data_IF_366126007929
#
_entry.id   IF_366126007929
#
_cell.length_a   1.000
_cell.length_b   1.000
_cell.length_c   1.000
_cell.angle_alpha   90.00
_cell.angle_beta   90.00
_cell.angle_gamma   90.00
#
_symmetry.space_group_name_H-M   'P 1'
#
loop_
_entity.id
_entity.type
_entity.pdbx_description
1 polymer ?
#
# COMPACT_ATOMS: atom_id res chain seq x y z
N UNK A 1 -22.82 3.01 2.40
CA UNK A 1 -21.76 3.28 3.87
C UNK A 1 -20.85 4.69 3.57
N UNK A 2 -20.97 5.23 4.83
CA UNK A 2 -20.70 6.36 5.27
C UNK A 2 -19.45 6.42 6.06
N UNK A 3 -18.52 6.73 5.67
CA UNK A 3 -17.09 6.55 6.91
C UNK A 3 -16.70 8.02 7.37
N UNK A 4 -16.32 8.56 8.49
CA UNK A 4 -15.87 9.31 9.30
C UNK A 4 -14.52 9.29 8.99
N UNK A 5 -13.67 9.90 8.41
CA UNK A 5 -12.32 9.41 8.12
C UNK A 5 -11.56 10.48 9.77
N UNK A 6 -11.66 10.64 10.47
CA UNK A 6 -11.23 10.70 12.00
C UNK A 6 -11.23 9.51 12.72
N UNK A 7 -12.86 8.93 12.29
CA UNK A 7 -12.46 7.52 12.96
C UNK A 7 -11.93 6.57 12.31
N UNK A 8 -11.31 6.75 11.01
CA UNK A 8 -10.48 5.61 10.07
C UNK A 8 -8.83 6.08 10.93
N UNK A 9 -8.46 7.51 11.20
CA UNK A 9 -7.21 7.71 11.28
C UNK A 9 -7.20 6.89 12.60
N UNK A 10 -8.15 7.49 14.02
CA UNK A 10 -8.57 6.89 15.36
C UNK A 10 -8.20 5.42 15.28
N UNK A 11 -8.89 4.59 14.11
CA UNK A 11 -8.83 3.03 13.82
C UNK A 11 -7.31 2.24 13.41
N UNK A 12 -6.80 3.66 12.74
CA UNK A 12 -5.34 3.35 12.22
C UNK A 12 -4.35 3.69 13.47
N UNK A 13 -4.65 4.81 14.21
CA UNK A 13 -3.68 4.91 15.81
C UNK A 13 -4.36 3.92 17.06
N UNK A 14 -5.26 2.72 16.72
CA UNK A 14 -5.46 1.72 17.35
C UNK A 14 -4.85 0.47 16.85
N UNK A 15 -4.94 0.45 15.58
CA UNK A 15 -3.85 -0.81 15.14
C UNK A 15 -2.29 -0.92 15.29
N UNK A 16 -2.14 0.70 15.63
CA UNK A 16 -0.67 1.19 15.77
C UNK A 16 -0.42 0.47 17.23
N UNK A 17 -0.62 0.84 17.99
CA UNK A 17 -1.12 0.53 19.27
C UNK A 17 -1.04 -1.09 19.36
N UNK A 18 -1.63 -1.55 19.05
CA UNK A 18 -1.91 -2.71 19.12
C UNK A 18 -0.49 -3.40 18.41
N UNK A 19 0.00 -3.06 16.91
CA UNK A 19 0.61 -3.78 16.67
C UNK A 19 2.39 -3.27 18.15
N UNK A 20 2.27 -2.23 18.14
CA UNK A 20 3.28 -1.89 19.09
C UNK A 20 3.33 -3.03 20.67
N UNK A 21 1.98 -3.31 21.19
CA UNK A 21 1.72 -4.40 22.44
C UNK A 21 1.86 -5.73 21.61
N UNK A 22 1.75 -5.79 20.36
CA UNK A 22 2.66 -7.05 19.65
C UNK A 22 4.23 -7.50 19.87
N UNK A 23 4.90 -6.22 19.24
CA UNK A 23 5.74 -6.08 19.00
C UNK A 23 6.77 -6.35 20.66
N UNK A 24 6.11 -5.37 21.11
CA UNK A 24 6.93 -5.80 23.04
C UNK A 24 6.53 -7.29 23.01
N UNK A 25 5.57 -7.25 23.28
CA UNK A 25 5.12 -9.41 23.44
C UNK A 25 6.35 -9.99 22.59
N UNK A 26 6.52 -9.97 21.51
CA UNK A 26 7.78 -10.65 20.51
C UNK A 26 9.34 -10.37 21.25
N UNK A 27 9.19 -8.93 21.84
CA UNK A 27 10.87 -8.73 22.22
C UNK A 27 11.05 -9.09 23.82
N UNK A 28 10.13 -9.36 24.41
CA UNK A 28 10.07 -9.90 25.86
C UNK A 28 10.19 -11.58 25.62
N UNK A 29 9.60 -12.38 24.56
CA UNK A 29 10.09 -13.42 24.89
C UNK A 29 10.93 -13.73 24.01
N UNK A 30 11.87 -13.12 23.00
CA UNK A 30 12.63 -14.04 21.90
C UNK A 30 13.77 -12.85 22.28
N UNK A 31 13.55 -12.04 23.11
CA UNK A 31 14.99 -11.16 23.11
C UNK A 31 15.05 -9.78 21.96
N UNK A 32 14.54 -10.31 20.65
CA UNK A 32 14.58 -9.21 19.36
C UNK A 32 14.03 -7.96 20.14
N UNK A 33 15.25 -7.17 19.56
CA UNK A 33 14.66 -5.88 19.77
C UNK A 33 13.44 -5.85 18.41
N UNK A 34 12.69 -5.40 18.64
CA UNK A 34 11.18 -5.07 17.66
C UNK A 34 10.53 -3.32 17.82
N UNK A 35 10.60 -2.82 16.41
CA UNK A 35 10.25 -1.83 16.58
C UNK A 35 8.84 -1.41 14.98
N UNK A 36 7.61 -1.13 15.66
CA UNK A 36 6.41 -0.63 14.50
C UNK A 36 7.38 0.38 13.85
N UNK A 37 7.38 -0.03 12.35
CA UNK A 37 8.13 0.71 11.64
C UNK A 37 6.71 1.91 10.43
N UNK A 38 5.33 1.42 10.84
CA UNK A 38 4.47 1.66 9.18
C UNK A 38 3.26 1.27 10.24
N UNK A 39 1.79 1.83 10.29
CA UNK A 39 0.58 1.31 10.30
C UNK A 39 -0.26 2.33 9.57
N UNK A 40 -1.29 1.33 8.84
CA UNK A 40 -1.77 2.14 7.51
C UNK A 40 -2.87 1.29 7.61
N UNK A 41 -4.43 1.92 6.40
CA UNK A 41 -5.62 1.34 7.02
C UNK A 41 -5.30 1.71 4.93
N UNK A 42 -5.35 0.91 4.19
CA UNK A 42 -5.91 0.89 2.88
C UNK A 42 -7.21 0.27 2.60
N UNK A 43 -8.17 0.70 1.82
CA UNK A 43 -8.96 0.51 0.77
C UNK A 43 -8.59 -0.34 -0.63
N UNK A 44 -8.84 -1.92 -0.90
CA UNK A 44 -8.32 -2.59 -1.88
C UNK A 44 -9.34 -3.14 -2.14
N UNK A 45 -8.67 -3.38 -3.78
CA UNK A 45 -9.94 -5.30 -4.06
C UNK A 45 -9.37 -6.39 -3.54
N UNK A 46 -10.20 -7.36 -3.42
CA UNK A 46 -9.83 -8.39 -2.55
C UNK A 46 -7.78 -9.24 -3.40
N UNK A 47 -8.40 -9.22 -4.82
CA UNK A 47 -7.48 -9.41 -5.80
C UNK A 47 -5.90 -8.87 -5.85
N UNK A 48 -5.26 -7.41 -5.65
CA UNK A 48 -5.36 -6.62 -5.11
C UNK A 48 -3.95 -7.32 -3.80
N UNK A 49 -5.01 -7.56 -2.55
CA UNK A 49 -4.26 -7.81 -1.47
C UNK A 49 -3.79 -9.54 -1.95
N UNK A 50 -4.56 -9.89 -2.90
CA UNK A 50 -4.13 -12.04 -3.11
C UNK A 50 -2.70 -11.64 -3.68
N UNK A 51 -2.45 -10.44 -4.48
CA UNK A 51 -1.38 -9.98 -5.31
C UNK A 51 0.11 -10.08 -4.66
N UNK A 52 -0.99 -9.17 -3.19
CA UNK A 52 0.96 -8.88 -2.85
C UNK A 52 1.14 -9.79 -1.78
N UNK A 53 0.65 -11.10 -2.05
CA UNK A 53 1.31 -12.36 -0.97
C UNK A 53 2.00 -13.58 -2.12
N UNK A 54 1.67 -13.09 -3.66
CA UNK A 54 1.81 -13.92 -4.44
C UNK A 54 3.63 -14.12 -4.23
N UNK A 55 4.38 -15.44 -4.49
CA UNK A 55 5.21 -15.49 -5.24
C UNK A 55 5.90 -15.94 -3.81
N UNK A 56 5.73 -15.82 -2.65
CA UNK A 56 6.08 -15.70 -0.98
C UNK A 56 5.55 -16.89 -0.33
N UNK A 57 6.64 -17.51 0.29
CA UNK A 57 5.94 -18.33 1.49
C UNK A 57 5.71 -18.07 2.89
N UNK A 58 4.44 -18.07 3.15
CA UNK A 58 4.79 -17.49 4.79
C UNK A 58 4.05 -18.40 5.83
N UNK A 59 4.37 -18.38 7.10
CA UNK A 59 3.29 -19.03 7.49
C UNK A 59 3.23 -17.68 9.06
N UNK A 60 2.22 -18.32 10.30
CA UNK A 60 1.83 -17.86 11.42
C UNK A 60 0.64 -18.19 11.51
N UNK A 61 -0.28 -17.33 12.53
CA UNK A 61 -1.64 -17.60 12.77
C UNK A 61 -2.48 -16.52 12.41
N UNK A 62 -3.74 -17.01 12.18
CA UNK A 62 -5.32 -16.60 11.68
C UNK A 62 -6.10 -16.57 13.27
N UNK A 63 -6.38 -15.41 13.37
CA UNK A 63 -7.38 -15.21 14.38
C UNK A 63 -8.65 -14.90 14.37
N UNK A 64 -10.02 -14.89 14.45
CA UNK A 64 -11.35 -14.23 14.23
C UNK A 64 -11.84 -13.27 15.59
N UNK A 65 -12.52 -12.30 15.33
CA UNK A 65 -12.22 -11.17 16.35
C UNK A 65 -13.77 -10.83 16.32
N UNK A 66 -14.99 -11.07 17.41
CA UNK A 66 -15.90 -10.71 17.81
C UNK A 66 -16.03 -9.43 18.68
N UNK A 67 -17.52 -8.88 18.71
CA UNK A 67 -17.56 -7.97 19.50
C UNK A 67 -17.73 -6.38 18.92
N UNK A 68 -17.13 -5.67 19.11
CA UNK A 68 -17.38 -4.40 19.16
C UNK A 68 -16.55 -4.16 17.33
N UNK A 69 -15.65 -5.07 17.60
CA UNK A 69 -14.91 -5.66 16.22
C UNK A 69 -15.30 -6.64 15.71
N UNK A 70 -15.38 -6.80 14.83
CA UNK A 70 -15.22 -8.49 14.22
C UNK A 70 -14.71 -8.21 13.10
N UNK A 71 -14.11 -9.39 12.67
CA UNK A 71 -12.89 -9.41 11.41
C UNK A 71 -12.13 -10.63 12.01
N UNK A 72 -11.12 -10.61 11.25
CA UNK A 72 -9.41 -11.61 10.81
C UNK A 72 -8.72 -10.58 11.35
N UNK A 73 -7.87 -11.37 12.28
CA UNK A 73 -6.45 -11.05 12.21
C UNK A 73 -5.44 -11.87 11.89
N UNK A 74 -4.60 -11.39 10.99
CA UNK A 74 -3.76 -12.76 9.96
C UNK A 74 -2.27 -12.05 11.00
N UNK A 75 -1.48 -12.65 11.47
CA UNK A 75 0.29 -12.52 11.52
C UNK A 75 0.45 -13.59 10.87
N UNK A 76 1.70 -13.11 9.43
CA UNK A 76 2.63 -13.78 8.32
C UNK A 76 3.91 -13.21 8.83
N UNK A 77 4.30 -14.16 8.77
CA UNK A 77 5.81 -14.12 8.85
C UNK A 77 6.54 -14.71 7.68
N UNK A 78 7.12 -14.55 6.65
CA UNK A 78 7.89 -14.74 5.54
C UNK A 78 9.42 -15.52 5.90
N UNK A 79 10.29 -15.87 5.26
CA UNK A 79 11.27 -17.02 5.42
C UNK A 79 11.77 -16.82 6.33
N UNK A 80 12.46 -15.24 6.56
CA UNK A 80 13.41 -14.52 7.02
C UNK A 80 12.74 -14.34 8.58
N UNK A 81 11.70 -14.11 8.97
CA UNK A 81 10.73 -13.62 10.01
C UNK A 81 10.65 -15.13 10.65
N UNK A 82 10.02 -16.14 10.00
CA UNK A 82 10.33 -17.38 10.76
C UNK A 82 11.62 -18.16 11.40
N UNK A 83 12.58 -17.78 10.50
CA UNK A 83 14.17 -18.17 10.84
C UNK A 83 14.43 -17.33 12.15
N UNK A 84 14.16 -16.49 12.05
CA UNK A 84 14.66 -14.91 13.19
C UNK A 84 13.90 -15.78 14.64
N UNK A 85 12.42 -15.89 14.36
CA UNK A 85 11.98 -16.43 15.45
C UNK A 85 12.67 -17.88 16.38
N UNK A 86 12.13 -19.05 15.43
CA UNK A 86 13.03 -20.32 15.40
C UNK A 86 14.40 -20.68 15.79
N UNK A 87 15.24 -19.76 15.56
CA UNK A 87 17.11 -19.92 15.51
C UNK A 87 16.97 -19.42 17.17
N UNK A 88 16.31 -18.39 17.72
CA UNK A 88 16.61 -17.78 19.56
C UNK A 88 14.95 -18.98 20.42
N UNK A 89 14.14 -19.40 19.89
CA UNK A 89 13.22 -20.73 20.66
C UNK A 89 14.44 -22.01 20.32
N UNK A 90 14.17 -22.40 19.21
CA UNK A 90 14.73 -23.84 18.78
C UNK A 90 15.67 -24.50 19.03
N UNK A 91 16.26 -24.51 19.54
CA UNK A 91 18.24 -24.93 20.01
C UNK A 91 17.99 -26.39 19.06
N UNK A 92 17.45 -26.76 17.98
CA UNK A 92 17.55 -28.05 17.36
C UNK A 92 16.68 -27.61 16.02
N UNK A 93 17.29 -28.86 15.59
CA UNK A 93 16.44 -28.82 13.76
C UNK A 93 15.41 -29.32 13.48
N UNK A 94 14.25 -29.24 14.33
CA UNK A 94 13.11 -30.04 14.86
C UNK A 94 11.54 -29.56 14.10
N UNK A 95 11.41 -29.44 12.78
CA UNK A 95 10.77 -28.98 12.11
C UNK A 95 8.79 -28.88 12.63
N UNK A 96 9.05 -29.87 13.75
CA UNK A 96 7.70 -29.81 14.63
C UNK A 96 7.76 -28.46 15.55
N UNK A 97 8.93 -28.87 16.90
CA UNK A 97 9.13 -27.22 17.51
C UNK A 97 9.40 -25.91 16.95
N UNK A 98 9.54 -26.22 15.57
CA UNK A 98 10.25 -24.96 15.08
C UNK A 98 8.52 -24.79 14.30
N UNK A 99 7.38 -25.45 14.01
CA UNK A 99 5.88 -25.01 13.78
C UNK A 99 5.08 -24.57 15.20
N UNK A 100 5.99 -25.57 16.36
CA UNK A 100 4.86 -24.99 17.26
C UNK A 100 5.61 -23.35 18.07
N UNK A 101 6.95 -23.42 18.03
CA UNK A 101 7.40 -21.89 18.12
C UNK A 101 6.16 -20.78 17.09
N UNK A 102 6.26 -21.06 16.40
CA UNK A 102 5.84 -19.66 15.35
C UNK A 102 4.16 -19.84 15.64
N UNK A 103 3.56 -21.01 16.47
CA UNK A 103 2.32 -20.79 16.61
C UNK A 103 2.24 -20.01 18.04
N UNK A 104 3.08 -20.59 19.31
CA UNK A 104 3.11 -19.94 20.42
C UNK A 104 3.51 -18.12 20.38
N UNK A 105 4.45 -17.65 19.36
CA UNK A 105 4.52 -16.63 19.56
C UNK A 105 3.43 -15.59 18.30
N UNK A 106 2.83 -16.60 18.15
CA UNK A 106 1.61 -15.90 16.86
C UNK A 106 0.64 -15.63 18.01
N UNK A 107 0.38 -16.24 19.02
CA UNK A 107 -0.80 -16.08 19.89
C UNK A 107 -0.70 -15.26 20.79
N UNK A 108 0.58 -14.85 21.05
CA UNK A 108 0.87 -14.03 21.77
C UNK A 108 0.99 -12.42 21.44
N UNK A 109 1.51 -12.56 20.27
CA UNK A 109 1.66 -11.15 19.34
C UNK A 109 0.03 -10.83 18.98
N UNK A 110 -0.53 -11.85 18.38
CA UNK A 110 -2.20 -11.50 18.36
C UNK A 110 -2.85 -11.09 19.60
N UNK A 111 -2.39 -11.68 20.73
CA UNK A 111 -3.53 -11.72 21.87
C UNK A 111 -2.60 -10.10 21.71
N UNK A 112 -1.68 -9.50 22.10
CA UNK A 112 -1.04 -8.20 22.41
C UNK A 112 -1.45 -6.93 21.69
N UNK A 113 -1.95 -7.80 20.32
CA UNK A 113 -2.48 -6.77 19.04
C UNK A 113 -3.77 -6.43 19.37
N UNK A 114 -4.78 -7.62 19.98
CA UNK A 114 -6.19 -7.64 20.04
C UNK A 114 -6.07 -6.70 21.64
N UNK A 115 -5.45 -6.96 22.75
CA UNK A 115 -5.59 -6.51 23.79
C UNK A 115 -5.46 -4.80 23.86
N UNK A 116 -4.06 -4.21 22.63
CA UNK A 116 -4.05 -2.88 22.44
C UNK A 116 -5.54 -2.43 22.11
N UNK A 117 -6.08 -2.76 21.31
CA UNK A 117 -7.52 -2.62 20.84
C UNK A 117 -8.53 -2.50 21.82
N UNK A 118 -8.62 -2.89 22.67
CA UNK A 118 -9.75 -3.61 23.50
C UNK A 118 -9.29 -2.38 24.46
N UNK A 119 -8.39 -2.38 25.38
CA UNK A 119 -7.75 -1.44 25.98
C UNK A 119 -7.81 0.33 25.92
N UNK A 120 -7.98 0.43 24.49
CA UNK A 120 -8.55 1.65 23.83
C UNK A 120 -9.82 2.02 24.03
N UNK A 121 -10.45 0.80 23.16
CA UNK A 121 -12.14 1.27 23.31
C UNK A 121 -12.39 0.97 23.74
N UNK A 122 -12.06 0.75 25.48
CA UNK A 122 -12.65 0.57 26.55
C UNK A 122 -13.82 -0.76 26.14
N UNK A 123 -13.76 -1.49 25.34
CA UNK A 123 -15.09 -2.55 24.45
C UNK A 123 -14.27 -3.06 24.87
N UNK A 124 -15.07 -4.50 24.73
CA UNK A 124 -14.91 -5.84 24.60
C UNK A 124 -14.99 -6.72 23.46
N UNK A 125 -13.60 -7.39 22.99
CA UNK A 125 -13.20 -7.68 21.96
C UNK A 125 -12.82 -9.22 22.42
N UNK A 126 -13.43 -10.00 21.46
CA UNK A 126 -12.95 -11.52 21.70
C UNK A 126 -12.67 -12.02 20.81
N UNK A 127 -11.88 -12.89 20.75
CA UNK A 127 -10.69 -13.72 20.04
C UNK A 127 -11.02 -15.09 20.16
N UNK A 128 -10.85 -15.78 19.20
CA UNK A 128 -10.78 -16.98 18.75
C UNK A 128 -9.84 -17.85 18.96
N UNK A 129 -9.53 -18.98 19.46
CA UNK A 129 -8.10 -19.42 19.41
C UNK A 129 -7.38 -19.60 18.11
N UNK A 130 -5.97 -18.99 17.94
CA UNK A 130 -5.15 -19.25 16.93
C UNK A 130 -5.55 -20.14 16.72
N UNK A 131 -5.22 -20.24 15.08
CA UNK A 131 -5.30 -21.72 13.99
C UNK A 131 -3.59 -21.10 13.47
N UNK A 132 -2.95 -22.10 13.39
CA UNK A 132 -1.92 -22.14 12.39
C UNK A 132 -2.46 -22.15 11.11
N UNK A 133 -1.37 -20.75 9.99
CA UNK A 133 -1.71 -20.99 8.71
C UNK A 133 0.33 -21.25 8.45
N UNK A 134 -0.32 -21.70 7.21
CA UNK A 134 0.91 -21.72 6.43
C UNK A 134 0.83 -22.39 4.65
N UNK A 135 1.30 -21.10 3.88
CA UNK A 135 1.29 -21.77 2.46
C UNK A 135 1.88 -20.49 1.74
N UNK A 136 1.46 -20.94 -0.25
CA UNK A 136 1.55 -19.53 -1.13
C UNK A 136 0.68 -18.33 -0.93
N UNK A 137 0.86 -17.55 -0.65
CA UNK A 137 0.39 -16.46 -1.49
C UNK A 137 -1.28 -16.35 -0.59
N UNK A 138 -2.49 -16.59 -1.22
CA UNK A 138 -3.33 -16.56 -0.94
C UNK A 138 -3.66 -17.83 0.29
N UNK A 139 -3.03 -18.67 0.73
CA UNK A 139 -3.22 -19.95 1.65
C UNK A 139 -3.42 -19.06 2.63
N UNK A 140 -2.50 -18.25 3.07
CA UNK A 140 -2.22 -17.21 4.57
C UNK A 140 -3.62 -16.32 4.91
N UNK A 141 -4.65 -15.87 3.78
CA UNK A 141 -5.29 -14.64 3.74
C UNK A 141 -6.16 -15.03 4.54
N UNK A 142 -6.98 -13.73 4.88
CA UNK A 142 -8.22 -13.80 5.52
C UNK A 142 -9.06 -14.51 4.72
N UNK A 143 -10.50 -15.27 5.18
CA UNK A 143 -11.47 -16.16 4.29
C UNK A 143 -11.98 -14.93 3.54
N UNK A 144 -12.49 -13.51 3.80
CA UNK A 144 -12.93 -12.61 3.48
C UNK A 144 -12.02 -12.14 2.29
N UNK A 145 -10.35 -11.98 2.26
CA UNK A 145 -9.55 -11.54 1.12
C UNK A 145 -9.84 -12.87 0.04
N UNK A 146 -10.33 -13.99 0.30
CA UNK A 146 -10.74 -15.10 -0.75
C UNK A 146 -11.77 -14.85 -1.58
N UNK A 147 -12.52 -13.89 -1.13
CA UNK A 147 -13.66 -14.00 -1.85
C UNK A 147 -13.62 -12.98 -3.14
N UNK A 148 -13.88 -13.38 -4.23
CA UNK A 148 -13.95 -12.57 -5.50
C UNK A 148 -14.84 -11.31 -5.42
N UNK A 149 -13.87 -10.48 -5.86
CA UNK A 149 -14.75 -8.96 -6.17
C UNK A 149 -15.21 -8.69 -4.51
N UNK A 150 -14.43 -8.22 -4.30
CA UNK A 150 -14.96 -7.28 -2.87
C UNK A 150 -13.84 -6.43 -2.43
N UNK A 151 -14.35 -5.26 -2.52
CA UNK A 151 -13.49 -4.06 -1.75
C UNK A 151 -13.06 -4.00 -0.05
N UNK A 152 -12.14 -4.65 0.45
CA UNK A 152 -11.77 -4.76 1.75
C UNK A 152 -10.88 -3.33 2.53
N UNK A 153 -11.21 -3.40 3.97
CA UNK A 153 -10.27 -2.36 4.69
C UNK A 153 -9.31 -3.33 4.96
N UNK A 154 -7.95 -2.88 5.19
CA UNK A 154 -6.87 -3.55 5.50
C UNK A 154 -6.16 -2.76 6.47
N UNK A 155 -6.30 -2.76 7.64
CA UNK A 155 -5.22 -2.49 8.67
C UNK A 155 -4.08 -2.91 8.82
N UNK A 156 -2.97 -2.87 8.45
CA UNK A 156 -1.59 -3.54 7.99
C UNK A 156 -0.64 -2.97 9.10
N UNK A 157 0.12 -3.46 9.98
CA UNK A 157 1.48 -2.56 10.62
C UNK A 157 2.62 -4.07 9.91
N UNK A 158 3.47 -2.77 9.75
CA UNK A 158 4.87 -3.37 9.43
C UNK A 158 5.94 -3.20 10.68
N UNK A 159 6.36 -4.43 11.45
CA UNK A 159 7.40 -4.65 12.28
C UNK A 159 8.37 -5.38 12.05
N UNK A 160 9.30 -4.27 12.40
CA UNK A 160 11.06 -4.63 11.93
C UNK A 160 11.16 -5.28 13.24
N UNK A 161 12.16 -6.31 13.42
CA UNK A 161 13.06 -6.77 14.04
C UNK A 161 14.53 -6.01 13.56
N UNK A 162 15.65 -5.90 14.97
CA UNK A 162 16.73 -5.98 15.12
C UNK A 162 17.47 -6.97 15.87
N UNK A 163 18.11 -8.14 15.48
CA UNK A 163 18.71 -9.24 15.84
C UNK A 163 20.48 -8.81 15.53
N UNK A 164 21.05 -9.02 16.86
CA UNK A 164 22.80 -8.90 16.92
C UNK A 164 23.15 -10.11 16.12
N UNK A 165 23.73 -9.88 14.59
CA UNK A 165 24.24 -10.59 13.90
C UNK A 165 23.07 -10.53 12.52
N UNK A 166 21.80 -10.19 12.61
CA UNK A 166 21.53 -10.28 10.96
C UNK A 166 21.63 -8.69 10.42
N UNK A 167 22.26 -9.04 9.36
CA UNK A 167 22.59 -7.47 8.67
C UNK A 167 21.01 -6.49 8.18
N UNK A 168 20.10 -7.59 7.79
CA UNK A 168 18.73 -6.69 7.48
C UNK A 168 17.84 -6.86 8.15
N UNK A 169 16.90 -6.23 8.62
CA UNK A 169 15.89 -6.10 10.02
C UNK A 169 14.97 -7.13 8.88
N UNK A 170 14.10 -7.93 10.03
CA UNK A 170 13.14 -8.91 9.88
C UNK A 170 11.91 -8.25 9.97
N UNK A 171 11.32 -8.42 8.95
CA UNK A 171 10.17 -8.02 8.57
C UNK A 171 8.73 -8.78 9.01
N UNK A 172 7.89 -8.37 9.50
CA UNK A 172 6.52 -9.24 10.49
C UNK A 172 5.34 -8.80 9.96
N UNK A 173 4.18 -9.42 9.64
CA UNK A 173 3.17 -8.38 9.26
C UNK A 173 1.98 -8.72 9.94
N UNK A 174 1.16 -7.96 10.37
CA UNK A 174 0.01 -8.00 11.11
C UNK A 174 -1.16 -7.53 10.24
N UNK A 175 -2.34 -7.84 9.62
CA UNK A 175 -3.61 -7.28 8.69
C UNK A 175 -4.50 -7.72 9.67
N UNK A 176 -5.07 -6.62 10.00
CA UNK A 176 -6.83 -6.72 10.00
C UNK A 176 -7.32 -6.44 9.54
N UNK A 177 -8.55 -7.54 8.85
CA UNK A 177 -9.55 -7.84 7.97
C UNK A 177 -10.59 -7.16 8.90
N UNK A 178 -11.69 -6.11 9.12
CA UNK A 178 -12.73 -6.25 9.79
C UNK A 178 -13.77 -6.70 8.48
N UNK A 179 -15.03 -6.83 9.04
CA UNK A 179 -16.29 -7.07 8.53
C UNK A 179 -17.10 -6.02 8.01
N UNK A 180 -17.35 -5.77 7.01
CA UNK A 180 -18.36 -4.53 6.92
C UNK A 180 -19.24 -3.94 7.53
N UNK A 181 -19.88 -5.10 8.27
CA UNK A 181 -21.20 -4.73 8.88
C UNK A 181 -20.57 -4.11 10.99
N UNK A 182 -19.31 -4.24 10.88
CA UNK A 182 -18.62 -4.02 12.04
C UNK A 182 -17.91 -2.55 11.31
N UNK A 183 -17.29 -2.46 10.90
CA UNK A 183 -17.27 -0.86 10.63
C UNK A 183 -18.37 0.29 10.27
N UNK A 184 -19.32 -0.32 9.82
CA UNK A 184 -20.58 0.62 9.47
C UNK A 184 -20.47 1.00 11.53
N UNK A 185 -20.77 0.20 11.95
CA UNK A 185 -21.22 0.54 13.61
C UNK A 185 -20.13 1.31 13.82
N UNK A 186 -18.89 0.66 13.86
CA UNK A 186 -18.39 1.60 13.98
C UNK A 186 -17.33 3.31 13.52
N UNK A 187 -17.40 3.25 12.47
CA UNK A 187 -17.68 4.40 12.19
C UNK A 187 -18.78 5.51 11.48
N UNK A 188 -19.88 4.77 12.40
CA UNK A 188 -21.36 5.86 12.11
C UNK A 188 -20.41 7.22 12.55
N UNK A 189 -21.14 8.21 11.98
CA UNK A 189 -20.45 9.40 11.40
C UNK A 189 -20.60 10.42 12.74
N UNK A 190 -19.61 11.12 13.27
CA UNK A 190 -19.76 11.49 14.55
C UNK A 190 -18.92 13.18 14.52
N UNK A 191 -18.80 13.47 13.33
CA UNK A 191 -18.12 14.51 12.17
C UNK A 191 -18.77 15.33 11.61
N UNK A 192 -18.06 16.33 10.82
CA UNK A 192 -18.58 16.49 9.40
C UNK A 192 -17.22 16.14 8.05
N UNK A 193 -16.67 15.65 8.77
CA UNK A 193 -15.60 14.56 8.07
C UNK A 193 -15.62 13.57 7.24
N UNK A 194 -17.00 13.29 6.67
CA UNK A 194 -17.62 11.85 6.55
C UNK A 194 -17.38 12.04 4.55
N UNK A 195 -17.05 10.20 4.38
CA UNK A 195 -16.80 10.19 3.03
C UNK A 195 -17.95 9.39 2.57
N UNK A 196 -18.43 9.22 1.41
CA UNK A 196 -18.80 7.77 1.09
C UNK A 196 -17.60 6.84 0.29
N UNK A 197 -18.14 5.57 1.21
CA UNK A 197 -17.36 4.47 0.67
C UNK A 197 -17.26 4.04 -0.32
N UNK A 198 -18.99 4.14 -1.03
CA UNK A 198 -18.44 4.12 -2.67
C UNK A 198 -18.31 4.66 -3.40
N UNK A 199 -17.88 6.09 -3.35
CA UNK A 199 -16.62 7.07 -3.46
C UNK A 199 -15.49 6.84 -4.05
N UNK A 200 -15.12 6.24 -2.44
CA UNK A 200 -13.85 5.92 -2.40
C UNK A 200 -13.24 4.53 -3.08
N UNK A 201 -13.70 4.00 -3.37
CA UNK A 201 -13.79 2.87 -4.69
C UNK A 201 -14.09 3.22 -6.09
N UNK A 202 -14.96 3.87 -6.55
CA UNK A 202 -14.39 4.74 -7.70
C UNK A 202 -13.71 5.45 -8.22
N UNK A 203 -13.08 6.06 -6.65
CA UNK A 203 -12.05 6.55 -6.60
C UNK A 203 -10.37 5.88 -6.75
N UNK A 204 -10.96 4.88 -6.43
CA UNK A 204 -9.01 3.80 -5.93
C UNK A 204 -9.63 2.83 -7.83
N UNK A 205 -10.34 2.93 -8.10
CA UNK A 205 -10.91 2.27 -9.71
C UNK A 205 -10.43 3.01 -10.67
N UNK A 206 -10.63 4.51 -10.57
CA UNK A 206 -10.06 5.07 -11.83
C UNK A 206 -8.86 5.74 -11.74
N UNK A 207 -8.24 5.76 -10.46
CA UNK A 207 -6.32 5.27 -10.42
C UNK A 207 -6.14 4.34 -10.91
N UNK A 208 -6.73 3.31 -10.58
CA UNK A 208 -6.08 2.03 -10.98
C UNK A 208 -5.99 2.57 -12.65
N UNK A 209 -7.08 2.64 -13.36
CA UNK A 209 -7.58 2.92 -14.81
C UNK A 209 -6.24 4.04 -15.11
N UNK A 210 -6.05 5.15 -14.37
CA UNK A 210 -4.92 6.46 -14.54
C UNK A 210 -3.75 5.74 -14.76
N UNK A 211 -3.08 4.54 -13.89
CA UNK A 211 -2.01 3.74 -13.73
C UNK A 211 -2.10 2.70 -14.99
N UNK A 212 -3.24 1.57 -15.34
CA UNK A 212 -3.10 1.31 -16.39
C UNK A 212 -2.91 2.04 -18.00
N UNK A 213 -3.25 3.52 -17.78
CA UNK A 213 -2.71 3.88 -18.99
C UNK A 213 -1.44 4.46 -18.83
N UNK A 214 -1.06 4.39 -17.60
CA UNK A 214 0.65 4.57 -17.66
C UNK A 214 1.48 3.31 -18.06
N UNK A 215 1.21 2.69 -17.35
CA UNK A 215 1.94 1.20 -17.80
C UNK A 215 1.88 0.78 -19.42
N UNK A 216 0.32 1.14 -20.06
CA UNK A 216 0.26 1.16 -21.47
C UNK A 216 1.59 2.24 -21.84
N UNK A 217 1.38 3.45 -21.55
CA UNK A 217 2.73 4.07 -22.13
C UNK A 217 4.23 3.98 -21.96
N UNK A 218 4.05 3.10 -21.09
CA UNK A 218 5.41 2.71 -20.80
C UNK A 218 6.04 1.26 -21.94
N UNK A 219 4.75 0.59 -21.93
CA UNK A 219 4.90 -0.44 -23.10
C UNK A 219 4.98 0.07 -24.68
N UNK A 220 4.23 1.34 -24.62
CA UNK A 220 4.00 1.71 -25.91
C UNK A 220 5.80 2.73 -26.59
N UNK A 221 6.42 3.20 -25.55
CA UNK A 221 7.62 3.70 -25.65
C UNK A 221 8.66 2.96 -25.65
N UNK A 222 8.82 1.90 -25.09
CA UNK A 222 9.87 1.28 -24.15
C UNK A 222 9.69 -0.57 -25.03
N UNK A 223 8.63 -0.72 -25.65
CA UNK A 223 8.31 -2.61 -25.89
C UNK A 223 8.55 -3.23 -24.84
N UNK A 224 8.63 -2.29 -23.34
CA UNK A 224 8.26 -3.49 -22.12
C UNK A 224 7.34 -3.97 -21.89
N UNK A 225 6.93 -4.96 -22.44
CA UNK A 225 5.36 -5.74 -21.68
C UNK A 225 5.18 -5.23 -19.99
N UNK A 226 4.01 -4.27 -19.48
CA UNK A 226 3.76 -3.88 -18.18
C UNK A 226 2.03 -4.30 -18.29
N UNK A 227 1.96 -4.25 -17.12
CA UNK A 227 0.51 -4.14 -16.18
C UNK A 227 0.99 -3.74 -15.14
N UNK A 228 -0.38 -3.18 -14.46
CA UNK A 228 -0.83 -2.93 -13.00
C UNK A 228 -0.99 -4.11 -12.55
N UNK A 229 -0.32 -4.11 -11.02
CA UNK A 229 -0.89 -5.22 -10.66
C UNK A 229 -1.47 -5.05 -9.27
N UNK A 230 -1.19 -3.82 -8.62
CA UNK A 230 -1.61 -3.61 -7.23
C UNK A 230 -1.90 -2.11 -7.40
N UNK A 231 -3.25 -1.48 -6.94
CA UNK A 231 -3.62 -0.39 -6.99
C UNK A 231 -4.46 -0.12 -5.23
N UNK A 232 -4.78 0.78 -4.36
CA UNK A 232 -4.67 0.53 -3.39
C UNK A 232 -4.48 2.21 -2.89
N UNK A 233 -5.90 2.60 -1.93
CA UNK A 233 -5.64 4.14 -1.70
C UNK A 233 -5.78 3.88 -0.12
N UNK A 234 -4.42 4.39 0.20
CA UNK A 234 -3.83 3.97 2.08
C UNK A 234 -4.12 5.11 2.40
N UNK A 235 -4.87 5.66 3.71
CA UNK A 235 -4.47 6.50 4.65
C UNK A 235 -3.61 5.92 5.79
N UNK A 236 -2.88 7.41 5.73
CA UNK A 236 -1.36 6.98 6.73
C UNK A 236 -1.20 8.27 7.39
N UNK A 237 -0.80 7.73 8.66
CA UNK A 237 0.37 9.17 8.99
C UNK A 237 1.69 9.58 8.12
N UNK A 238 1.70 11.03 8.17
CA UNK A 238 2.39 11.34 6.76
C UNK A 238 3.59 11.17 7.57
N UNK A 239 4.18 10.75 8.49
CA UNK A 239 5.59 10.79 9.11
C UNK A 239 6.17 9.05 8.67
N UNK A 240 5.09 8.16 8.63
CA UNK A 240 5.51 7.02 8.01
C UNK A 240 5.11 6.63 6.67
N UNK A 241 5.12 7.66 6.07
CA UNK A 241 5.31 7.25 4.51
C UNK A 241 6.80 7.41 3.78
N UNK A 242 7.54 7.95 4.31
CA UNK A 242 8.95 7.36 3.78
C UNK A 242 9.43 6.10 4.21
N UNK A 243 8.89 5.83 5.31
CA UNK A 243 9.46 3.98 5.54
C UNK A 243 8.65 3.14 5.06
N UNK A 244 7.49 3.39 4.48
CA UNK A 244 6.67 2.97 3.42
C UNK A 244 6.86 2.51 2.42
N UNK A 245 8.09 3.85 1.74
CA UNK A 245 8.56 3.31 0.40
C UNK A 245 9.74 2.62 0.43
N UNK A 246 10.48 2.65 2.06
CA UNK A 246 11.50 2.25 2.44
C UNK A 246 13.12 2.75 1.72
N UNK A 247 13.88 2.05 2.09
CA UNK A 247 14.99 2.31 1.98
C UNK A 247 16.05 2.10 0.60
N UNK A 248 15.20 1.07 -0.35
CA UNK A 248 15.47 0.69 -1.73
C UNK A 248 16.19 1.77 -2.54
N UNK A 249 17.55 2.07 -3.57
CA UNK A 249 17.64 3.50 -4.27
C UNK A 249 16.30 2.70 -5.48
N UNK A 250 16.17 4.17 -5.49
CA UNK A 250 14.94 4.36 -7.06
C UNK A 250 15.92 5.55 -7.44
N UNK A 251 15.46 5.54 -8.96
CA UNK A 251 15.69 6.34 -9.62
C UNK A 251 14.12 6.38 -10.62
N UNK A 252 13.61 8.18 -10.67
CA UNK A 252 12.95 8.08 -11.05
C UNK A 252 12.54 10.37 -10.95
N UNK A 253 11.20 10.45 -10.61
CA UNK A 253 10.62 11.45 -10.91
C UNK A 253 9.82 11.88 -10.30
N UNK A 254 9.69 13.15 -9.73
CA UNK A 254 8.19 13.85 -8.72
C UNK A 254 7.89 14.92 -9.76
N UNK A 255 6.71 15.29 -9.47
CA UNK A 255 5.93 15.90 -10.26
C UNK A 255 4.72 16.88 -9.57
N UNK A 256 4.69 17.87 -8.95
CA UNK A 256 3.37 18.44 -8.50
C UNK A 256 2.46 18.50 -9.44
N UNK A 257 1.37 18.54 -9.09
CA UNK A 257 0.06 18.92 -10.01
C UNK A 257 -1.06 19.42 -9.14
N UNK A 258 -1.59 20.50 -9.81
CA UNK A 258 -2.97 21.21 -9.56
C UNK A 258 -4.79 21.28 -10.26
N UNK A 259 -5.28 21.92 -9.80
CA UNK A 259 -6.65 21.91 -10.76
C UNK A 259 -8.00 21.43 -9.74
N UNK A 260 -8.38 20.51 -9.87
CA UNK A 260 -9.08 20.33 -8.88
C UNK A 260 -9.08 19.98 -7.74
N UNK A 261 -8.11 19.20 -7.27
CA UNK A 261 -7.27 18.98 -5.91
C UNK A 261 -5.85 18.95 -6.72
N UNK A 262 -4.88 19.22 -5.44
CA UNK A 262 -3.47 19.44 -5.50
C UNK A 262 -2.90 18.18 -4.79
N UNK A 263 -1.56 18.63 -5.33
CA UNK A 263 -0.76 17.49 -4.95
C UNK A 263 0.52 16.50 -5.46
N UNK A 264 1.23 15.81 -5.37
CA UNK A 264 2.21 15.51 -5.65
C UNK A 264 1.66 14.14 -6.45
N UNK A 265 2.73 13.89 -7.44
CA UNK A 265 3.32 12.19 -7.81
C UNK A 265 4.59 12.08 -8.29
N UNK A 266 4.73 10.78 -8.21
CA UNK A 266 6.29 10.15 -7.72
C UNK A 266 6.01 9.18 -8.53
N UNK A 267 6.78 8.74 -9.14
CA UNK A 267 7.29 7.89 -10.31
C UNK A 267 8.48 7.07 -10.06
N UNK A 268 8.91 5.99 -9.27
CA UNK A 268 9.79 5.54 -8.87
C UNK A 268 10.32 4.01 -9.78
N UNK A 269 11.23 4.00 -10.12
CA UNK A 269 12.04 2.69 -10.98
C UNK A 269 13.30 2.36 -10.34
N UNK A 270 13.36 0.83 -9.30
CA UNK A 270 14.30 0.11 -9.40
C UNK A 270 15.72 0.59 -10.34
N UNK A 271 16.86 0.35 -9.81
CA UNK A 271 18.32 1.20 -10.49
C UNK A 271 18.37 0.13 -11.73
N UNK A 272 18.27 -1.45 -11.71
CA UNK A 272 17.77 -1.93 -13.39
C UNK A 272 16.69 -2.07 -13.89
N UNK A 273 15.54 -1.47 -13.71
CA UNK A 273 14.34 -1.04 -14.60
C UNK A 273 14.21 0.29 -14.97
N UNK A 274 14.71 1.01 -14.18
CA UNK A 274 15.22 1.95 -14.47
C UNK A 274 16.38 2.16 -15.55
N UNK A 275 16.76 1.68 -15.77
CA UNK A 275 18.15 1.44 -16.95
C UNK A 275 17.51 0.66 -17.87
N UNK A 276 16.65 -0.46 -17.76
CA UNK A 276 15.79 -0.96 -18.92
C UNK A 276 14.99 -0.13 -19.33
N UNK A 277 15.00 0.75 -19.05
CA UNK A 277 13.69 1.96 -19.81
C UNK A 277 14.62 3.06 -20.50
N UNK A 278 15.87 3.62 -20.16
CA UNK A 278 16.92 4.31 -20.21
C UNK A 278 17.51 3.58 -22.14
N UNK A 279 17.75 2.78 -22.04
CA UNK A 279 18.33 2.04 -22.83
C UNK A 279 17.43 1.40 -24.17
N UNK A 280 16.12 1.49 -23.66
CA UNK A 280 14.96 1.16 -24.91
C UNK A 280 14.95 2.72 -25.16
N UNK A 281 14.65 3.61 -24.45
CA UNK A 281 14.34 4.96 -24.98
C UNK A 281 15.45 5.47 -25.36
N UNK A 282 16.83 5.40 -25.21
CA UNK A 282 18.21 5.58 -25.80
C UNK A 282 18.27 5.07 -26.52
N UNK A 283 19.06 5.57 -27.87
CA UNK A 283 19.49 4.79 -29.26
C UNK A 283 21.62 4.79 -28.20
N UNK A 284 21.56 4.99 -27.83
CA UNK A 284 23.16 5.38 -27.87
C UNK A 284 23.98 4.49 -26.21
N UNK A 285 24.92 3.76 -26.14
CA UNK A 285 25.38 3.43 -25.25
C UNK A 285 25.64 4.66 -24.22
N UNK A 286 24.86 4.46 -23.12
CA UNK A 286 25.08 4.99 -22.01
C UNK A 286 25.61 5.11 -20.56
N UNK A 287 26.24 5.47 -19.91
CA UNK A 287 27.35 5.16 -18.92
C UNK A 287 26.71 4.84 -18.13
N UNK A 288 27.31 4.10 -17.07
CA UNK A 288 26.02 3.71 -15.65
C UNK A 288 25.85 4.67 -14.77
N UNK A 289 26.65 6.11 -14.62
CA UNK A 289 25.79 7.45 -14.17
C UNK A 289 24.52 7.92 -14.79
N UNK A 290 23.81 8.34 -13.69
CA UNK A 290 22.47 9.46 -14.48
C UNK A 290 22.87 10.64 -15.36
N UNK A 291 23.75 10.62 -16.06
CA UNK A 291 23.66 12.11 -17.22
C UNK A 291 22.43 12.74 -17.37
N UNK A 292 22.51 13.73 -18.13
CA UNK A 292 21.73 14.24 -18.51
C UNK A 292 20.49 13.67 -19.58
N UNK A 293 21.18 12.75 -20.26
CA UNK A 293 20.58 12.10 -21.53
C UNK A 293 19.31 11.09 -20.58
N UNK A 294 19.96 10.30 -20.16
CA UNK A 294 19.55 9.21 -19.04
C UNK A 294 18.65 10.02 -17.99
N UNK A 295 18.75 10.82 -17.95
CA UNK A 295 17.91 12.08 -16.77
C UNK A 295 16.37 12.68 -17.70
N UNK A 296 16.72 12.86 -18.82
CA UNK A 296 15.63 13.69 -19.70
C UNK A 296 15.16 12.33 -20.71
N UNK A 297 15.24 11.22 -20.72
CA UNK A 297 14.56 10.17 -20.89
C UNK A 297 13.27 9.82 -20.07
N UNK A 298 14.26 9.49 -18.75
CA UNK A 298 12.82 9.23 -17.85
C UNK A 298 12.26 10.85 -17.25
N UNK A 299 12.43 12.26 -17.21
CA UNK A 299 11.72 12.60 -17.22
C UNK A 299 10.61 12.95 -18.60
N UNK A 300 10.53 12.71 -19.63
CA UNK A 300 9.85 12.59 -21.01
C UNK A 300 9.33 11.40 -20.78
N UNK A 301 9.57 10.19 -20.16
CA UNK A 301 8.34 9.27 -19.59
C UNK A 301 7.54 9.06 -18.57
N UNK A 302 7.98 10.03 -17.43
CA UNK A 302 7.37 10.36 -16.64
C UNK A 302 6.33 11.67 -16.87
N UNK A 303 7.14 12.35 -17.63
CA UNK A 303 5.99 13.44 -18.06
C UNK A 303 4.69 12.78 -18.76
N UNK A 304 4.69 11.74 -19.86
CA UNK A 304 3.67 10.70 -20.32
C UNK A 304 2.63 9.91 -19.58
N UNK A 305 3.22 9.35 -18.42
CA UNK A 305 3.04 8.33 -17.92
C UNK A 305 2.03 9.54 -16.57
N UNK A 306 2.47 10.78 -16.22
CA UNK A 306 2.08 11.50 -15.36
C UNK A 306 0.88 12.34 -16.12
N UNK A 307 0.98 12.36 -17.58
CA UNK A 307 -0.27 12.75 -17.90
C UNK A 307 -1.58 11.50 -18.48
N UNK A 308 -1.33 10.38 -18.52
CA UNK A 308 -1.89 9.38 -18.72
C UNK A 308 -2.70 8.90 -17.75
N UNK A 309 -2.06 8.93 -16.21
CA UNK A 309 -2.31 8.72 -14.91
C UNK A 309 -3.95 10.48 -14.54
N UNK A 310 -3.35 11.70 -14.36
CA UNK A 310 -3.72 12.44 -14.29
C UNK A 310 -4.83 12.22 -15.11
N UNK A 311 -5.19 12.33 -16.29
CA UNK A 311 -6.55 11.82 -17.49
C UNK A 311 -7.30 11.33 -17.32
N UNK A 312 -6.56 9.95 -16.24
CA UNK A 312 -7.62 8.72 -15.96
C UNK A 312 -8.48 9.45 -14.90
N UNK A 313 -8.05 10.56 -13.90
CA UNK A 313 -8.65 11.20 -12.37
C UNK A 313 -9.98 12.26 -13.17
N UNK A 314 -9.03 13.24 -14.26
CA UNK A 314 -9.72 14.20 -15.27
C UNK A 314 -11.09 14.06 -15.86
N UNK A 315 -11.02 12.91 -16.51
CA UNK A 315 -12.56 12.10 -17.25
C UNK A 315 -13.61 11.53 -16.25
N UNK A 316 -13.41 11.09 -15.26
CA UNK A 316 -13.85 10.75 -14.06
C UNK A 316 -14.94 11.33 -12.96
N UNK A 317 -14.20 12.49 -12.48
CA UNK A 317 -14.12 13.56 -11.63
C UNK A 317 -14.46 15.02 -13.23
N UNK A 318 -14.86 14.99 -14.21
CA UNK A 318 -15.11 15.80 -15.31
C UNK A 318 -14.68 17.21 -14.98
N UNK A 319 -13.21 17.33 -14.42
CA UNK A 319 -12.35 18.51 -14.69
C UNK A 319 -10.94 18.68 -14.33
N UNK A 320 -10.52 19.59 -14.74
CA UNK A 320 -8.90 19.51 -15.26
C UNK A 320 -7.94 19.38 -14.42
N UNK A 321 -6.70 19.08 -14.47
CA UNK A 321 -5.77 18.61 -13.70
C UNK A 321 -4.46 18.86 -14.12
N UNK A 322 -3.79 19.46 -13.99
CA UNK A 322 -2.26 19.72 -14.92
C UNK A 322 -1.19 19.76 -13.58
N UNK A 323 -0.08 19.03 -14.20
CA UNK A 323 0.94 18.55 -13.93
C UNK A 323 2.39 19.59 -14.46
N UNK A 324 3.19 19.96 -13.34
CA UNK A 324 4.40 20.55 -13.58
C UNK A 324 5.37 19.83 -14.21
N UNK A 325 6.33 20.66 -14.67
CA UNK A 325 7.79 19.49 -15.46
C UNK A 325 7.78 18.52 -14.41
N UNK A 326 8.47 17.07 -14.67
CA UNK A 326 8.90 16.48 -14.04
C UNK A 326 10.40 17.01 -13.52
N UNK A 327 10.31 16.49 -12.20
CA UNK A 327 12.10 16.56 -11.19
C UNK A 327 12.50 15.56 -11.29
N UNK A 328 13.91 14.79 -11.82
CA UNK A 328 14.61 13.81 -11.70
C UNK A 328 15.39 14.21 -10.15
N UNK A 329 14.70 12.71 -9.57
CA UNK A 329 15.49 11.88 -8.11
C UNK A 329 15.91 10.83 -8.50
N UNK A 330 17.18 10.51 -7.80
CA UNK A 330 18.18 9.19 -7.44
C UNK A 330 18.71 9.31 -6.12
N UNK A 331 17.77 8.34 -5.32
CA UNK A 331 18.03 8.31 -3.86
C UNK A 331 17.37 7.16 -3.24
N UNK A 332 17.72 6.88 -1.92
CA UNK A 332 16.89 5.86 -1.33
C UNK A 332 15.27 6.71 -1.54
N UNK A 333 14.28 5.70 -1.34
CA UNK A 333 12.53 6.26 -1.33
C UNK A 333 12.67 6.97 -0.60
N UNK A 334 12.97 6.36 1.30
CA UNK A 334 12.69 7.39 1.80
C UNK A 334 13.29 8.76 1.87
N UNK A 335 14.59 8.84 1.49
CA UNK A 335 15.29 10.37 0.99
C UNK A 335 14.10 11.14 -0.05
N UNK A 336 13.79 10.38 -1.30
CA UNK A 336 13.19 11.05 -2.03
C UNK A 336 11.49 11.35 -1.34
N UNK A 337 10.77 10.72 -0.62
CA UNK A 337 9.69 10.99 0.29
C UNK A 337 9.64 12.51 1.35
N UNK A 338 11.16 12.11 1.83
CA UNK A 338 11.04 13.26 3.17
C UNK A 338 10.90 14.94 2.50
N UNK A 339 11.39 15.17 1.61
CA UNK A 339 11.01 16.40 1.56
C UNK A 339 9.54 16.77 0.94
N UNK A 340 8.75 15.85 0.33
CA UNK A 340 7.40 16.05 0.18
C UNK A 340 6.32 16.11 1.61
N UNK A 341 6.88 14.74 2.23
CA UNK A 341 5.97 14.38 3.14
C UNK A 341 6.58 15.75 4.78
N UNK A 342 7.53 16.09 4.88
CA UNK A 342 7.60 17.07 5.32
C UNK A 342 6.98 18.38 5.35
N UNK A 343 6.93 19.16 3.81
CA UNK A 343 5.61 20.03 3.18
C UNK A 343 4.58 19.57 3.48
N UNK A 344 3.84 18.44 3.83
CA UNK A 344 2.47 17.81 3.90
C UNK A 344 2.03 18.13 5.48
N UNK A 345 2.79 17.76 6.08
CA UNK A 345 3.52 17.58 7.83
C UNK A 345 2.95 18.97 8.26
N UNK A 346 2.88 20.25 7.19
CA UNK A 346 2.49 21.19 7.87
C UNK A 346 1.70 21.58 8.52
N UNK A 347 0.57 21.07 7.56
CA UNK A 347 -1.21 21.15 7.63
C UNK A 347 -2.07 20.19 8.03
N UNK A 348 -1.52 18.69 8.01
CA UNK A 348 -2.18 17.61 7.81
C UNK A 348 -1.24 16.50 8.88
N UNK A 349 -1.52 15.57 9.49
CA UNK A 349 -1.01 14.43 10.29
C UNK A 349 -1.03 13.15 9.56
N UNK A 350 -1.68 13.39 8.74
CA UNK A 350 -2.04 12.71 8.21
C UNK A 350 -2.72 12.67 6.51
N UNK A 351 -2.26 11.47 5.44
CA UNK A 351 -2.32 11.59 4.03
C UNK A 351 -3.17 10.29 3.63
N UNK A 352 -3.65 10.47 2.47
CA UNK A 352 -4.52 9.51 1.41
C UNK A 352 -3.17 9.27 0.75
N UNK A 353 -2.61 8.04 0.08
CA UNK A 353 -1.62 7.79 -0.60
C UNK A 353 -2.33 6.97 -1.87
N UNK A 354 -2.19 6.92 -2.50
CA UNK A 354 -2.53 5.79 -3.73
C UNK A 354 -1.32 5.62 -4.30
N UNK A 355 -1.04 3.93 -3.96
CA UNK A 355 0.09 3.10 -4.39
C UNK A 355 -0.34 2.29 -5.72
N UNK A 356 0.47 2.40 -6.55
CA UNK A 356 0.35 1.54 -7.71
C UNK A 356 1.70 1.00 -8.40
N UNK A 357 1.61 -0.57 -8.04
CA UNK A 357 2.75 -1.37 -8.72
C UNK A 357 2.55 -1.93 -10.06
N UNK A 358 3.53 -1.48 -11.10
CA UNK A 358 3.15 -1.20 -12.37
C UNK A 358 4.79 -2.79 -12.35
N UNK A 359 4.58 -3.46 -12.99
CA UNK A 359 5.36 -4.97 -13.28
C UNK A 359 5.43 -5.25 -14.84
N UNK A 360 6.24 -6.47 -15.24
CA UNK A 360 5.99 -7.02 -16.49
C UNK A 360 5.75 -8.42 -16.04
N UNK A 361 4.60 -9.02 -16.58
CA UNK A 361 4.70 -10.81 -16.82
C UNK A 361 4.89 -11.49 -17.57
N UNK A 362 6.79 -11.14 -17.65
CA UNK A 362 7.76 -12.12 -18.21
C UNK A 362 8.66 -12.53 -17.22
N UNK A 363 9.93 -12.90 -17.65
CA UNK A 363 11.13 -13.88 -16.58
C UNK A 363 12.03 -12.40 -16.53
N UNK A 364 11.83 -11.20 -17.12
CA UNK A 364 12.34 -10.30 -16.45
C UNK A 364 11.66 -9.32 -15.61
N UNK A 365 12.30 -8.87 -14.39
CA UNK A 365 12.13 -8.41 -13.34
C UNK A 365 12.01 -6.61 -13.44
N UNK A 366 10.91 -6.48 -13.66
CA UNK A 366 10.96 -4.59 -13.87
C UNK A 366 9.87 -4.35 -13.04
N UNK A 367 10.57 -3.06 -12.36
CA UNK A 367 9.23 -3.02 -11.19
C UNK A 367 9.19 -1.25 -11.31
N UNK A 368 8.15 -0.55 -11.47
CA UNK A 368 7.93 0.86 -11.45
C UNK A 368 6.70 0.88 -10.40
N UNK A 369 7.11 1.56 -9.37
CA UNK A 369 6.25 2.06 -8.33
C UNK A 369 5.41 3.77 -8.39
N UNK A 370 4.08 4.00 -8.17
CA UNK A 370 3.85 5.15 -9.02
C UNK A 370 2.71 5.69 -7.51
N UNK A 371 3.17 6.56 -6.67
CA UNK A 371 2.99 7.01 -5.70
C UNK A 371 1.32 8.65 -5.90
N UNK A 372 0.67 8.65 -5.51
CA UNK A 372 -0.01 10.13 -5.73
C UNK A 372 -0.47 10.52 -4.23
N UNK A 373 -0.09 11.47 -4.04
CA UNK A 373 0.05 12.04 -2.82
C UNK A 373 -0.94 13.22 -2.69
N UNK A 374 -2.43 13.19 -3.12
CA UNK A 374 -3.54 14.27 -2.79
C UNK A 374 -3.33 15.27 -1.50
N UNK A 375 -3.68 16.48 -1.56
CA UNK A 375 -3.88 17.04 -0.23
C UNK A 375 -5.24 17.14 -0.21
N UNK A 376 -5.24 16.19 1.50
CA UNK A 376 -6.82 15.39 1.79
C UNK A 376 -7.77 16.45 1.85
N UNK A 377 -7.76 18.02 2.14
CA UNK A 377 -8.71 18.94 1.83
C UNK A 377 -9.37 19.13 1.02
N UNK A 378 -8.82 18.89 -0.12
CA UNK A 378 -8.97 19.11 -1.41
C UNK A 378 -9.48 17.78 -2.37
N UNK A 379 -8.64 16.52 -2.07
CA UNK A 379 -9.41 15.38 -2.69
C UNK A 379 -10.66 15.23 -2.28
N UNK A 380 -11.07 15.56 -0.30
CA UNK A 380 -12.55 15.71 0.02
C UNK A 380 -13.20 15.50 -0.65
N UNK A 381 -13.25 17.21 -0.84
CA UNK A 381 -14.37 18.32 -1.81
C UNK A 381 -13.78 17.56 -3.43
N UNK A 382 -13.46 16.97 -3.87
CA UNK A 382 -13.64 16.57 -5.28
C UNK A 382 -14.13 15.21 -4.86
N UNK A 383 -14.36 14.53 -4.16
CA UNK A 383 -15.03 13.22 -3.33
C UNK A 383 -16.32 13.77 -3.76
N UNK A 384 -16.72 14.36 -2.33
CA UNK A 384 -18.25 15.19 -2.44
C UNK A 384 -18.91 15.46 -3.64
N UNK A 385 -17.98 16.46 -4.86
CA UNK A 385 -18.97 16.46 -5.92
C UNK A 385 -19.38 15.97 -6.97
N UNK A 386 -18.25 14.00 -6.33
CA UNK A 386 -18.01 12.91 -7.54
C UNK A 386 -19.47 12.42 -7.36
N UNK A 387 -20.61 12.62 -8.81
CA UNK A 387 -21.16 11.69 -8.83
C UNK A 387 -20.84 10.33 -9.28
N UNK A 388 -21.49 9.39 -8.88
CA UNK A 388 -21.48 7.77 -8.56
C UNK A 388 -21.64 7.57 -9.93
N UNK A 389 -22.52 7.74 -10.99
CA UNK A 389 -23.45 7.71 -11.75
C UNK A 389 -21.98 7.74 -13.53
N UNK A 390 -21.01 8.51 -13.15
CA UNK A 390 -19.52 8.91 -13.55
C UNK A 390 -19.04 8.22 -13.59
N UNK A 391 -19.05 7.07 -12.82
CA UNK A 391 -18.23 5.77 -12.78
C UNK A 391 -18.47 5.26 -14.11
N UNK A 392 -19.62 4.91 -14.83
CA UNK A 392 -19.43 4.42 -15.82
C UNK A 392 -19.09 4.67 -17.83
N UNK A 393 -18.08 6.71 -17.68
CA UNK A 393 -17.82 7.30 -18.35
C UNK A 393 -16.09 6.76 -18.32
N UNK A 394 -15.90 5.73 -17.41
CA UNK A 394 -14.88 5.37 -17.21
C UNK A 394 -14.35 3.94 -19.15
N UNK A 395 -15.37 3.35 -19.30
CA UNK A 395 -15.53 2.88 -20.81
C UNK A 395 -15.71 3.66 -21.88
N UNK A 396 -14.60 4.38 -22.17
CA UNK A 396 -14.77 4.92 -23.72
C UNK A 396 -14.16 3.86 -24.96
N UNK A 397 -15.35 3.77 -25.52
CA UNK A 397 -15.17 2.65 -26.74
C UNK A 397 -13.89 3.49 -27.85
N UNK A 398 -12.97 2.70 -27.66
CA UNK A 398 -12.06 3.99 -28.45
C UNK A 398 -12.84 3.96 -30.16
N UNK A 399 -14.07 3.33 -30.34
CA UNK A 399 -15.03 3.74 -31.28
C UNK A 399 -15.48 4.89 -31.66
N UNK A 400 -16.07 5.46 -30.34
CA UNK A 400 -16.70 7.02 -29.97
C UNK A 400 -15.89 7.97 -30.03
N UNK A 401 -14.51 7.88 -30.10
CA UNK A 401 -13.69 8.96 -30.45
C UNK A 401 -13.84 9.22 -31.94
N UNK A 402 -14.08 8.55 -32.75
CA UNK A 402 -13.78 8.41 -33.75
C UNK A 402 -15.06 9.14 -34.45
N UNK A 403 -16.48 8.88 -34.33
CA UNK A 403 -17.76 9.52 -34.74
C UNK A 403 -17.91 10.70 -34.50
N UNK A 404 -17.33 11.58 -33.76
CA UNK A 404 -17.58 12.79 -33.47
C UNK A 404 -16.66 14.01 -34.36
N UNK A 405 -16.14 13.91 -35.59
CA UNK A 405 -15.90 14.91 -36.47
C UNK A 405 -16.61 14.40 -37.91
N UNK A 406 -17.92 14.41 -38.25
CA UNK A 406 -18.78 14.65 -38.66
C UNK A 406 -20.15 15.56 -38.86
#
# INVERSE_FOLDING_TARGET
MEIDIRELETYQELAHDGAQSAAESLSQLTGISTSVQVTNVSLMSSSDLQYEFIGNEFAGVNIDLTGEISGEVVLAFDEQGRKAITDKLVPADDPEKKKSSIEEVGNIMSSGFVDGWANYLNAKIKSSPPTYIQGTGTDVLPKSATTEDNYLFVFRSRVEAADEGVNEPIDFRILLVPESSSLERAFEPRTEDIVSVEKLKVFNDMTKEGAEKAATNITSMTGIDTTVEISRLTLVPIEDIPAEVGNKRYVGTVMPFDGKFSGNLVILFDQPSGRAVVDSLVPMETDEQWGSVEQGALKELGNIMTSGFVDGWANVLNAEIKHEPPQFVADTGSSIMTPITSKMAETDDHAFMLDSNIQTNSDQVFTCQMLALPRRSELKQALDDLLIENSENTSVDPADLFDRQQ
#
